data_IF_838063712821
#
_entry.id   IF_838063712821
#
_cell.length_a   1.000
_cell.length_b   1.000
_cell.length_c   1.000
_cell.angle_alpha   90.00
_cell.angle_beta   90.00
_cell.angle_gamma   90.00
#
_symmetry.space_group_name_H-M   'P 1'
#
loop_
_entity.id
_entity.type
_entity.pdbx_description
1 polymer ?
#
# COMPACT_ATOMS: atom_id res chain seq x y z
N UNK A 1 -10.13 -7.34 1.22
CA UNK A 1 -11.02 -7.14 -0.23
C UNK A 1 -11.78 -5.65 -0.51
N UNK A 2 -11.11 -4.38 0.07
CA UNK A 2 -11.05 -2.94 -0.31
C UNK A 2 -10.17 -3.13 -1.23
N UNK A 3 -9.46 -3.48 -1.68
CA UNK A 3 -8.10 -3.70 -2.71
C UNK A 3 -8.78 -3.33 -3.75
N UNK A 4 -10.02 -4.29 -4.46
CA UNK A 4 -10.29 -4.22 -6.01
C UNK A 4 -11.28 -2.89 -5.77
N UNK A 5 -11.79 -2.42 -4.89
CA UNK A 5 -12.85 -1.18 -4.93
C UNK A 5 -12.72 -0.35 -5.85
N UNK A 6 -11.42 0.36 -5.15
CA UNK A 6 -10.84 1.65 -5.97
C UNK A 6 -10.62 1.35 -7.41
N UNK A 7 -9.73 0.32 -8.11
CA UNK A 7 -9.19 -0.32 -9.04
C UNK A 7 -10.51 -0.59 -9.92
N UNK A 8 -11.50 -1.35 -9.40
CA UNK A 8 -13.19 -1.05 -10.17
C UNK A 8 -13.73 -0.11 -10.06
N UNK A 9 -13.50 0.73 -9.49
CA UNK A 9 -13.88 2.36 -10.00
C UNK A 9 -13.16 3.08 -11.16
N UNK A 10 -11.71 3.30 -11.40
CA UNK A 10 -11.31 3.32 -12.12
C UNK A 10 -11.34 2.67 -13.18
N UNK A 11 -11.58 1.34 -13.44
CA UNK A 11 -12.11 0.64 -14.52
C UNK A 11 -13.44 1.07 -15.48
N UNK A 12 -14.23 1.55 -14.32
CA UNK A 12 -15.87 1.72 -14.61
C UNK A 12 -15.98 3.38 -15.46
N UNK A 13 -14.96 4.24 -14.71
CA UNK A 13 -15.33 5.77 -14.62
C UNK A 13 -13.92 6.59 -15.16
N UNK A 14 -12.78 5.76 -15.74
CA UNK A 14 -11.90 6.28 -16.53
C UNK A 14 -10.54 7.25 -15.20
N UNK A 15 -11.24 7.98 -14.55
CA UNK A 15 -11.03 9.07 -13.73
C UNK A 15 -10.11 8.95 -12.39
N UNK A 16 -8.77 8.86 -12.41
CA UNK A 16 -7.67 8.93 -12.08
C UNK A 16 -7.92 9.65 -10.54
N UNK A 17 -8.32 10.51 -10.60
CA UNK A 17 -8.46 11.33 -9.36
C UNK A 17 -9.51 10.77 -8.05
N UNK A 18 -10.23 10.10 -8.83
CA UNK A 18 -11.52 9.01 -8.14
C UNK A 18 -10.40 8.38 -7.72
N UNK A 19 -10.13 7.43 -8.59
CA UNK A 19 -9.40 6.03 -7.79
C UNK A 19 -8.29 6.48 -6.96
N UNK A 20 -7.52 7.82 -7.16
CA UNK A 20 -6.64 8.19 -5.92
C UNK A 20 -7.34 8.40 -4.75
N UNK A 21 -7.96 9.00 -4.75
CA UNK A 21 -9.23 8.73 -3.15
C UNK A 21 -9.44 8.35 -2.73
N UNK A 22 -9.98 7.13 -3.49
CA UNK A 22 -10.94 6.44 -2.74
C UNK A 22 -9.40 4.74 -2.51
N UNK A 23 -8.17 5.40 -2.94
CA UNK A 23 -7.05 4.45 -2.52
C UNK A 23 -6.59 4.98 -1.45
N UNK A 24 -6.59 6.60 -1.04
CA UNK A 24 -5.96 7.06 0.31
C UNK A 24 -6.85 6.52 0.94
N UNK A 25 -8.16 6.75 1.40
CA UNK A 25 -9.31 6.11 2.39
C UNK A 25 -9.17 4.83 2.35
N UNK A 26 -8.54 3.70 1.47
CA UNK A 26 -8.43 2.15 1.67
C UNK A 26 -7.38 2.08 2.63
N UNK A 27 -6.40 3.07 2.42
CA UNK A 27 -5.32 3.06 3.06
C UNK A 27 -4.89 3.65 4.85
N UNK A 28 -6.28 4.44 4.71
CA UNK A 28 -6.20 4.43 6.18
C UNK A 28 -7.19 3.88 6.95
N UNK A 29 -8.19 2.66 6.31
CA UNK A 29 -8.62 1.96 7.17
C UNK A 29 -7.56 0.73 7.25
N UNK A 30 -6.51 0.49 6.77
CA UNK A 30 -5.63 -0.60 7.03
C UNK A 30 -4.08 0.05 8.28
N UNK A 31 -4.09 1.35 8.35
CA UNK A 31 -3.60 1.62 9.76
C UNK A 31 -4.40 1.21 10.77
N UNK A 32 -5.58 1.00 10.81
CA UNK A 32 -6.26 1.13 11.90
C UNK A 32 -5.96 -0.35 12.31
N UNK A 33 -5.68 -1.34 11.18
CA UNK A 33 -5.19 -2.46 11.85
C UNK A 33 -4.16 -3.30 11.42
N UNK A 34 -3.39 -3.15 12.42
CA UNK A 34 -2.05 -3.41 12.70
C UNK A 34 -1.87 -4.38 12.01
N UNK A 35 -1.01 -4.62 11.10
CA UNK A 35 0.03 -6.17 11.03
C UNK A 35 1.03 -6.26 11.72
N UNK A 36 0.28 -7.41 12.62
CA UNK A 36 1.24 -8.27 13.51
C UNK A 36 2.19 -8.68 12.75
N UNK A 37 3.70 -8.07 12.60
CA UNK A 37 4.69 -9.07 12.44
C UNK A 37 4.95 -9.77 11.45
N UNK A 38 5.85 -9.17 10.52
CA UNK A 38 6.86 -9.86 9.98
C UNK A 38 8.12 -9.07 9.65
N UNK A 39 8.74 -8.59 10.37
CA UNK A 39 10.30 -7.86 10.39
C UNK A 39 10.91 -9.53 10.52
N UNK A 40 11.94 -10.32 9.67
CA UNK A 40 13.35 -9.50 9.50
C UNK A 40 13.99 -9.62 8.17
N UNK A 41 14.53 -8.01 7.85
CA UNK A 41 15.35 -7.87 7.06
C UNK A 41 16.50 -8.99 7.31
N UNK A 42 17.58 -9.50 6.56
CA UNK A 42 18.57 -9.16 6.07
C UNK A 42 19.14 -9.00 4.26
N UNK A 43 19.24 -7.89 4.06
CA UNK A 43 20.19 -8.39 3.14
C UNK A 43 21.46 -7.04 2.71
N UNK A 44 22.82 -7.78 3.47
CA UNK A 44 23.87 -7.54 3.40
C UNK A 44 24.57 -6.55 2.12
N UNK A 45 25.25 -5.98 2.63
CA UNK A 45 26.40 -4.76 2.15
C UNK A 45 27.46 -4.54 2.86
N UNK A 46 28.06 -4.87 4.07
CA UNK A 46 29.47 -5.09 4.04
C UNK A 46 30.28 -4.03 3.44
N UNK A 47 31.23 -2.85 3.48
CA UNK A 47 32.12 -2.03 3.40
C UNK A 47 32.44 -1.35 4.14
N UNK A 48 32.90 -1.50 5.19
CA UNK A 48 33.64 -0.07 5.99
C UNK A 48 35.02 -0.36 6.04
N UNK A 49 35.92 -0.42 4.50
CA UNK A 49 37.34 -0.26 4.96
C UNK A 49 37.79 0.63 5.89
N UNK A 50 39.18 0.40 6.57
CA UNK A 50 39.46 1.31 7.60
C UNK A 50 41.30 1.41 6.52
#
# INVERSE_FOLDING_TARGET
MLDKLSWNMFRQTGSIESYLLMKELESQDQQSREPQVSSPEPESSEDLNL
#
